data_IF_299195678494
#
_entry.id   IF_299195678494
#
_cell.length_a   1.000
_cell.length_b   1.000
_cell.length_c   1.000
_cell.angle_alpha   90.00
_cell.angle_beta   90.00
_cell.angle_gamma   90.00
#
_symmetry.space_group_name_H-M   'P 1'
#
loop_
_entity.id
_entity.type
_entity.pdbx_description
1 polymer ?
#
# COMPACT_ATOMS: atom_id res chain seq x y z
N UNK A 1 51.58 15.07 -10.39
CA UNK A 1 50.09 14.31 -10.05
C UNK A 1 49.65 13.90 -9.33
N UNK A 2 49.02 14.76 -8.54
CA UNK A 2 48.14 14.96 -7.41
C UNK A 2 46.93 13.98 -7.98
N UNK A 3 46.73 13.04 -7.18
CA UNK A 3 45.42 12.36 -7.28
C UNK A 3 44.21 13.02 -6.41
N UNK A 4 43.41 14.15 -7.38
CA UNK A 4 42.09 14.90 -6.43
C UNK A 4 41.66 13.41 -6.58
N UNK A 5 41.48 12.94 -4.73
CA UNK A 5 40.42 12.28 -4.66
C UNK A 5 39.36 13.22 -4.30
N UNK A 6 38.47 13.34 -5.25
CA UNK A 6 37.02 14.62 -5.60
C UNK A 6 36.36 13.92 -4.55
N UNK A 7 35.95 14.02 -3.26
CA UNK A 7 34.76 14.49 -2.57
C UNK A 7 33.83 14.61 -3.88
N UNK A 8 32.86 13.66 -3.89
CA UNK A 8 31.31 14.12 -4.47
C UNK A 8 30.50 14.94 -3.69
N UNK A 9 30.47 16.06 -4.06
CA UNK A 9 29.68 16.83 -3.04
C UNK A 9 28.73 16.35 -2.65
N UNK A 10 27.87 16.56 -1.31
CA UNK A 10 26.70 15.81 -0.95
C UNK A 10 25.29 15.81 -1.70
N UNK A 11 25.31 17.29 -2.16
CA UNK A 11 24.47 17.28 -3.76
C UNK A 11 24.51 16.50 -4.90
N UNK A 12 25.98 16.19 -5.46
CA UNK A 12 26.15 15.59 -6.82
C UNK A 12 25.76 14.36 -6.22
N UNK A 13 26.19 13.49 -5.51
CA UNK A 13 24.90 12.43 -5.05
C UNK A 13 24.10 11.98 -5.27
N UNK A 14 22.95 13.25 -4.09
CA UNK A 14 21.59 13.59 -4.65
C UNK A 14 21.27 13.56 -5.91
N UNK A 15 21.54 14.52 -6.49
CA UNK A 15 21.28 14.63 -7.74
C UNK A 15 21.24 13.60 -8.32
N UNK A 16 22.03 13.15 -8.50
CA UNK A 16 22.71 11.50 -9.40
C UNK A 16 21.42 10.78 -9.39
N UNK A 17 21.36 10.22 -8.25
CA UNK A 17 20.65 9.56 -7.43
C UNK A 17 18.51 10.12 -8.14
N UNK A 18 18.68 11.44 -7.90
CA UNK A 18 16.99 11.67 -8.14
C UNK A 18 16.91 11.88 -9.55
N UNK A 19 18.27 11.84 -10.48
CA UNK A 19 18.01 11.98 -12.12
C UNK A 19 18.08 10.60 -12.81
N UNK A 20 18.73 9.79 -11.73
CA UNK A 20 18.61 8.19 -12.18
C UNK A 20 17.11 7.76 -12.12
N UNK A 21 16.75 8.12 -11.60
CA UNK A 21 15.27 7.69 -10.97
C UNK A 21 14.22 8.61 -11.95
N UNK A 22 14.14 9.46 -12.46
CA UNK A 22 13.30 10.34 -13.20
C UNK A 22 13.55 10.33 -14.76
N UNK A 23 14.77 9.12 -14.80
CA UNK A 23 15.46 9.15 -16.43
C UNK A 23 16.11 10.32 -17.09
N UNK A 24 16.28 11.18 -16.14
CA UNK A 24 16.53 12.77 -16.80
C UNK A 24 18.73 12.79 -16.72
N UNK A 25 18.93 13.96 -17.18
CA UNK A 25 20.60 14.18 -17.30
C UNK A 25 20.51 15.42 -15.30
N UNK A 26 21.74 14.48 -14.21
CA UNK A 26 21.93 15.30 -13.76
C UNK A 26 21.51 16.44 -13.56
N UNK A 27 22.48 17.42 -15.01
CA UNK A 27 22.06 18.79 -14.76
C UNK A 27 21.08 19.07 -14.99
N UNK A 28 19.65 18.82 -15.06
CA UNK A 28 18.41 19.26 -15.45
C UNK A 28 17.98 19.17 -13.73
N UNK A 29 18.73 18.24 -12.82
CA UNK A 29 18.13 18.91 -11.23
C UNK A 29 18.29 20.15 -10.87
N UNK A 30 17.06 20.68 -10.67
CA UNK A 30 17.21 22.07 -10.23
C UNK A 30 16.96 22.34 -8.35
N UNK A 31 17.57 22.72 -7.92
CA UNK A 31 17.32 22.48 -5.83
C UNK A 31 16.16 23.43 -6.08
N UNK A 32 15.44 24.75 -6.42
CA UNK A 32 14.45 25.08 -6.37
C UNK A 32 12.77 24.69 -7.18
N UNK A 33 13.08 23.91 -7.89
CA UNK A 33 12.02 22.91 -8.49
C UNK A 33 11.57 21.95 -7.36
N UNK A 34 10.13 21.64 -6.91
CA UNK A 34 9.53 20.08 -6.77
C UNK A 34 9.86 18.80 -7.67
N UNK A 35 9.83 18.00 -6.54
CA UNK A 35 9.91 16.78 -7.68
C UNK A 35 9.21 16.54 -8.34
N UNK A 36 7.35 16.82 -8.49
CA UNK A 36 6.22 16.84 -9.28
C UNK A 36 7.07 18.27 -10.65
N UNK A 37 7.65 18.50 -10.47
CA UNK A 37 8.14 19.59 -11.61
C UNK A 37 9.09 19.19 -12.05
N UNK A 38 9.65 18.84 -12.17
CA UNK A 38 10.88 17.20 -12.49
C UNK A 38 10.11 16.49 -13.15
N UNK A 39 9.27 16.22 -12.93
CA UNK A 39 8.48 15.05 -13.50
C UNK A 39 8.39 13.33 -12.60
N UNK A 40 8.55 13.40 -11.42
CA UNK A 40 8.44 13.10 -10.39
C UNK A 40 6.54 12.45 -10.46
N UNK A 41 6.61 11.13 -9.88
CA UNK A 41 4.88 10.62 -9.43
C UNK A 41 5.58 10.47 -8.03
N UNK A 42 4.15 9.49 -7.42
CA UNK A 42 4.10 8.80 -6.18
C UNK A 42 4.77 7.17 -6.29
N UNK A 43 5.42 6.91 -7.76
CA UNK A 43 5.37 5.85 -7.54
C UNK A 43 6.82 6.13 -8.17
N UNK A 44 7.85 6.66 -8.83
CA UNK A 44 9.06 7.27 -8.48
C UNK A 44 9.62 7.64 -7.29
N UNK A 45 8.33 8.71 -6.58
CA UNK A 45 8.86 9.17 -5.51
C UNK A 45 9.62 7.84 -4.27
N UNK A 46 8.52 6.84 -4.37
CA UNK A 46 8.96 5.57 -3.25
C UNK A 46 10.12 5.18 -3.67
N UNK A 47 10.64 5.04 -4.83
CA UNK A 47 12.05 4.59 -5.18
C UNK A 47 13.16 5.38 -5.38
N UNK A 48 13.26 7.00 -5.52
CA UNK A 48 14.15 7.12 -5.17
C UNK A 48 14.11 7.84 -3.57
N UNK A 49 13.43 7.45 -2.61
CA UNK A 49 13.48 7.39 -1.21
C UNK A 49 14.36 6.45 -1.05
N UNK A 50 13.76 5.53 -1.52
CA UNK A 50 14.61 3.62 -1.12
C UNK A 50 15.84 3.94 -1.46
N UNK A 51 16.68 4.93 -2.99
CA UNK A 51 17.86 4.67 -2.86
C UNK A 51 18.43 5.53 -2.39
N UNK A 52 18.04 6.91 -2.27
CA UNK A 52 18.83 7.43 -1.53
C UNK A 52 19.05 7.20 -0.01
N UNK A 53 18.19 6.20 0.62
CA UNK A 53 18.42 5.70 1.85
C UNK A 53 19.64 4.36 1.61
N UNK A 54 19.64 3.55 0.51
CA UNK A 54 20.81 3.15 0.38
C UNK A 54 21.90 3.59 -0.19
N UNK A 55 22.29 4.65 -0.48
CA UNK A 55 23.19 5.51 -0.61
C UNK A 55 23.59 6.93 0.25
N UNK A 56 23.22 6.32 1.75
CA UNK A 56 23.53 6.51 3.23
C UNK A 56 22.99 8.21 3.12
N UNK A 57 22.01 8.62 2.65
CA UNK A 57 20.92 9.69 2.81
C UNK A 57 19.72 9.57 4.02
N UNK A 58 19.98 9.83 4.86
CA UNK A 58 18.85 9.48 5.78
C UNK A 58 17.08 10.26 5.84
N UNK A 59 16.91 10.20 4.60
CA UNK A 59 15.11 11.06 4.26
C UNK A 59 14.35 10.27 4.50
N UNK A 60 13.34 10.24 4.99
CA UNK A 60 11.88 9.65 5.37
C UNK A 60 11.02 10.19 4.05
N UNK A 61 9.92 9.35 3.34
CA UNK A 61 8.78 9.66 2.86
C UNK A 61 8.30 10.93 2.95
N UNK A 62 7.80 10.99 4.67
CA UNK A 62 6.95 12.02 4.71
C UNK A 62 8.00 13.66 4.75
N UNK A 63 8.81 13.00 4.79
CA UNK A 63 9.85 14.93 4.75
C UNK A 63 9.92 15.31 3.42
N UNK A 64 10.07 13.98 2.51
CA UNK A 64 10.45 14.15 0.48
C UNK A 64 9.12 14.63 0.36
N UNK A 65 8.09 14.44 0.62
CA UNK A 65 6.66 14.95 0.54
C UNK A 65 6.22 16.43 0.83
N UNK A 66 6.37 16.74 2.39
CA UNK A 66 6.32 17.75 2.85
C UNK A 66 7.78 19.30 2.55
N UNK A 67 8.56 18.66 1.42
CA UNK A 67 9.47 19.82 0.96
C UNK A 67 8.51 20.18 -0.19
N UNK A 68 8.66 21.38 -0.40
CA UNK A 68 8.54 22.51 -1.56
C UNK A 68 9.40 22.26 -2.53
N UNK A 69 11.13 22.15 -2.21
CA UNK A 69 11.97 21.90 -3.24
C UNK A 69 13.45 21.02 -3.11
N UNK A 70 13.87 20.64 -4.17
CA UNK A 70 14.66 19.54 -3.91
C UNK A 70 15.59 19.63 -3.35
N UNK A 71 15.94 20.77 -2.74
CA UNK A 71 17.29 21.52 -1.78
C UNK A 71 16.32 21.35 -0.20
N UNK A 72 14.93 21.81 -0.33
CA UNK A 72 14.39 21.53 1.04
C UNK A 72 14.06 19.92 1.62
N UNK A 73 14.26 19.11 0.16
CA UNK A 73 14.33 17.83 0.66
C UNK A 73 15.88 17.37 1.25
N UNK A 74 17.18 17.91 0.48
CA UNK A 74 18.42 17.36 1.22
C UNK A 74 17.94 18.20 2.87
N UNK A 75 17.86 19.32 3.22
CA UNK A 75 17.80 20.45 4.08
C UNK A 75 17.12 19.17 5.15
N UNK A 76 16.18 18.90 4.87
CA UNK A 76 15.03 17.89 5.48
C UNK A 76 15.69 16.90 6.18
N UNK A 77 16.22 16.30 5.83
CA UNK A 77 17.53 15.03 5.52
C UNK A 77 17.87 14.68 7.38
N UNK A 78 18.12 16.54 7.56
CA UNK A 78 18.76 16.79 8.85
C UNK A 78 18.12 17.28 10.24
N UNK A 79 16.73 17.27 9.92
CA UNK A 79 15.68 17.89 10.71
C UNK A 79 14.72 16.90 10.95
N UNK A 80 14.39 17.12 12.34
CA UNK A 80 13.22 16.21 13.12
C UNK A 80 11.99 16.13 12.56
N UNK A 81 11.25 15.16 12.38
CA UNK A 81 9.74 14.63 12.05
C UNK A 81 9.13 16.15 12.22
N UNK A 82 8.17 16.49 10.86
CA UNK A 82 7.41 17.52 10.85
C UNK A 82 6.02 16.67 11.88
N UNK A 83 4.98 17.51 12.25
CA UNK A 83 4.13 17.13 13.11
C UNK A 83 3.25 16.01 12.09
N UNK A 84 2.08 14.97 12.15
CA UNK A 84 1.49 14.57 11.16
C UNK A 84 0.23 15.19 10.79
N UNK A 85 0.25 14.91 9.50
CA UNK A 85 -0.81 15.83 9.12
C UNK A 85 -1.96 14.88 9.41
N UNK A 86 -1.65 13.51 9.72
CA UNK A 86 -3.32 12.81 9.66
C UNK A 86 -3.02 12.26 10.93
N UNK A 87 -4.36 11.53 11.42
CA UNK A 87 -4.77 10.88 12.47
C UNK A 87 -5.19 9.63 12.31
N UNK A 88 -4.31 8.90 13.27
CA UNK A 88 -5.18 7.25 13.51
C UNK A 88 -6.24 6.97 14.48
N UNK A 89 -7.30 6.42 13.93
CA UNK A 89 -8.24 6.11 14.54
C UNK A 89 -8.97 4.36 14.70
N UNK A 90 -9.49 3.63 15.54
CA UNK A 90 -8.96 2.14 15.79
C UNK A 90 -10.63 2.40 15.04
N UNK A 91 -10.86 1.04 14.38
CA UNK A 91 -12.33 1.18 13.67
C UNK A 91 -13.88 0.99 14.70
N UNK A 92 -13.55 -0.02 15.76
CA UNK A 92 -14.14 -0.20 16.87
C UNK A 92 -14.78 1.31 17.29
N UNK A 93 -13.36 2.64 17.55
CA UNK A 93 -13.95 3.35 18.19
C UNK A 93 -14.41 4.64 17.32
N UNK A 94 -14.91 4.37 15.91
CA UNK A 94 -15.60 5.18 14.83
C UNK A 94 -16.81 5.25 14.86
N UNK A 95 -17.53 6.64 14.87
CA UNK A 95 -19.33 6.61 14.73
C UNK A 95 -19.73 5.53 13.69
N UNK A 96 -21.28 4.76 13.64
CA UNK A 96 -21.60 4.20 12.89
C UNK A 96 -21.67 4.63 11.52
N UNK A 97 -22.20 5.90 11.62
CA UNK A 97 -22.06 6.87 10.08
C UNK A 97 -20.71 6.87 9.73
N UNK A 98 -19.23 6.98 9.83
CA UNK A 98 -18.02 6.85 9.50
C UNK A 98 -17.75 5.30 9.70
N UNK A 99 -18.01 4.65 10.17
CA UNK A 99 -17.92 2.96 9.56
C UNK A 99 -18.93 2.76 8.28
N UNK A 100 -19.77 3.80 7.90
CA UNK A 100 -20.68 3.45 6.57
C UNK A 100 -19.71 4.17 5.72
N UNK A 101 -19.31 5.12 5.78
CA UNK A 101 -18.08 6.26 5.34
C UNK A 101 -16.92 5.30 4.61
N UNK A 102 -16.61 4.63 5.76
CA UNK A 102 -15.14 3.60 5.54
C UNK A 102 -15.64 2.83 4.52
N UNK A 103 -16.58 1.84 4.52
CA UNK A 103 -17.22 1.24 3.60
C UNK A 103 -17.12 1.48 2.09
N UNK A 104 -18.15 2.65 2.26
CA UNK A 104 -17.96 3.60 0.65
C UNK A 104 -16.80 3.71 0.44
N UNK A 105 -15.70 4.59 1.11
CA UNK A 105 -14.63 5.08 0.99
C UNK A 105 -13.63 3.74 0.41
N UNK A 106 -13.67 2.15 0.87
CA UNK A 106 -13.04 1.66 0.43
C UNK A 106 -13.71 0.59 -0.75
N UNK A 107 -14.64 0.82 -0.93
CA UNK A 107 -15.14 0.37 -2.09
C UNK A 107 -15.14 1.13 -3.16
N UNK A 108 -15.30 2.51 -3.52
CA UNK A 108 -15.00 3.60 -4.06
C UNK A 108 -12.94 3.49 -4.80
N UNK A 109 -12.56 3.39 -3.90
CA UNK A 109 -11.36 2.96 -3.64
C UNK A 109 -10.45 2.04 -5.24
N UNK A 110 -11.52 0.73 -4.18
CA UNK A 110 -11.40 -0.30 -5.26
C UNK A 110 -11.86 -0.22 -6.56
N UNK A 111 -13.17 0.47 -6.92
CA UNK A 111 -14.01 0.39 -8.02
C UNK A 111 -13.68 1.08 -9.30
N UNK A 112 -12.27 2.49 -8.46
CA UNK A 112 -12.28 3.36 -9.48
C UNK A 112 -10.74 3.34 -9.68
N UNK A 113 -9.75 2.69 -8.41
CA UNK A 113 -8.30 3.05 -8.74
C UNK A 113 -7.18 1.27 -9.46
N UNK A 114 -8.70 0.34 -9.39
CA UNK A 114 -7.65 -0.70 -10.15
C UNK A 114 -8.49 -1.81 -11.25
N UNK A 115 -7.40 -2.16 -11.98
CA UNK A 115 -8.19 -2.66 -13.30
C UNK A 115 -9.01 -3.56 -13.03
N UNK A 116 -8.47 -4.53 -11.90
CA UNK A 116 -9.66 -5.77 -11.33
C UNK A 116 -10.68 -5.26 -11.17
N UNK A 117 -11.36 -4.11 -11.20
CA UNK A 117 -12.47 -3.81 -10.95
C UNK A 117 -13.25 -2.90 -12.28
N UNK A 118 -11.92 -2.13 -12.88
CA UNK A 118 -12.66 -1.48 -13.80
C UNK A 118 -12.34 -1.50 -15.27
N UNK A 119 -11.74 -2.63 -15.33
CA UNK A 119 -11.93 -3.53 -16.61
C UNK A 119 -12.36 -5.06 -16.82
N UNK A 120 -12.42 -5.87 -15.82
CA UNK A 120 -13.34 -7.29 -15.52
C UNK A 120 -14.48 -7.50 -14.87
N UNK A 121 -14.78 -6.43 -13.91
CA UNK A 121 -16.33 -6.87 -13.25
C UNK A 121 -17.49 -6.35 -13.41
N UNK A 122 -17.93 -5.03 -13.79
CA UNK A 122 -18.96 -4.39 -14.19
C UNK A 122 -19.70 -4.19 -13.04
N UNK A 123 -18.70 -4.16 -11.50
CA UNK A 123 -19.10 -4.14 -10.41
C UNK A 123 -19.88 -2.92 -10.04
N UNK A 124 -20.95 -2.70 -9.57
CA UNK A 124 -21.28 -1.72 -8.82
C UNK A 124 -20.67 -1.43 -7.03
N UNK A 125 -21.45 -0.44 -6.89
CA UNK A 125 -20.86 0.02 -5.30
C UNK A 125 -22.14 -0.48 -4.36
N UNK A 126 -23.40 -1.12 -5.05
CA UNK A 126 -24.41 -1.26 -3.97
C UNK A 126 -23.59 -3.44 -3.99
N UNK A 127 -22.76 -3.99 -5.05
CA UNK A 127 -22.62 -5.04 -5.07
C UNK A 127 -21.85 -5.36 -3.92
N UNK A 128 -20.52 -4.62 -4.24
CA UNK A 128 -19.39 -4.72 -3.55
C UNK A 128 -20.06 -4.05 -1.86
N UNK A 129 -20.84 -2.98 -1.31
CA UNK A 129 -21.09 -2.55 -0.04
C UNK A 129 -21.78 -3.97 0.00
N UNK A 130 -22.89 -4.84 -0.26
CA UNK A 130 -22.96 -6.12 -0.17
C UNK A 130 -21.93 -6.99 0.24
N UNK A 131 -21.36 -7.48 -0.30
CA UNK A 131 -20.77 -8.67 0.08
C UNK A 131 -19.69 -7.77 1.32
N UNK A 132 -18.99 -7.03 1.51
CA UNK A 132 -18.42 -6.67 2.46
C UNK A 132 -19.06 -5.79 4.14
N UNK A 133 -20.29 -6.07 3.84
CA UNK A 133 -20.80 -5.30 5.08
C UNK A 133 -21.44 -6.88 5.96
N UNK A 134 -21.19 -7.93 5.25
CA UNK A 134 -21.35 -9.25 5.87
C UNK A 134 -19.90 -9.20 6.43
N UNK A 135 -18.78 -9.10 6.11
CA UNK A 135 -17.77 -9.24 6.95
C UNK A 135 -17.09 -8.24 8.02
N UNK A 136 -18.05 -7.08 7.60
CA UNK A 136 -17.28 -6.05 8.18
C UNK A 136 -17.42 -6.57 10.17
N UNK A 137 -17.90 -7.33 10.83
CA UNK A 137 -17.53 -7.41 11.71
C UNK A 137 -17.19 -8.22 12.20
N UNK A 138 -15.76 -8.52 11.14
CA UNK A 138 -14.49 -9.60 11.92
C UNK A 138 -13.68 -8.59 12.22
N UNK A 139 -13.79 -7.32 11.23
CA UNK A 139 -12.52 -6.48 10.83
C UNK A 139 -12.31 -5.49 12.13
N UNK A 140 -13.19 -5.58 13.59
CA UNK A 140 -13.34 -4.70 14.42
C UNK A 140 -11.98 -4.41 15.23
N UNK A 141 -10.89 -5.53 15.73
CA UNK A 141 -10.12 -5.34 16.55
C UNK A 141 -8.86 -5.06 15.62
N UNK A 142 -8.58 -5.06 14.56
CA UNK A 142 -7.02 -4.45 14.06
C UNK A 142 -7.10 -3.96 12.78
N UNK A 143 -8.57 -3.09 12.21
CA UNK A 143 -8.69 -2.37 11.97
C UNK A 143 -8.57 -0.93 12.47
N UNK A 144 -8.25 0.19 11.38
CA UNK A 144 -8.21 1.65 11.88
C UNK A 144 -8.93 2.20 10.60
N UNK A 145 -8.76 3.56 10.71
CA UNK A 145 -9.15 4.99 10.32
C UNK A 145 -7.97 5.71 10.18
N UNK A 146 -7.66 6.87 9.04
CA UNK A 146 -6.71 7.66 8.46
C UNK A 146 -7.78 9.32 8.39
N UNK A 147 -7.95 9.68 9.17
CA UNK A 147 -8.51 11.25 9.42
C UNK A 147 -7.74 12.05 9.83
N UNK A 148 -7.98 13.12 8.88
CA UNK A 148 -7.00 15.05 8.65
C UNK A 148 -7.58 15.84 10.13
N UNK A 149 -6.87 17.01 10.23
CA UNK A 149 -7.23 17.78 11.82
C UNK A 149 -8.54 18.21 11.27
N UNK A 150 -9.70 17.73 10.45
CA UNK A 150 -10.71 18.13 10.60
C UNK A 150 -11.57 17.20 11.10
N UNK A 151 -11.03 15.89 11.68
CA UNK A 151 -11.49 14.46 11.13
C UNK A 151 -12.50 13.91 10.08
N UNK A 152 -11.91 14.72 8.93
CA UNK A 152 -12.46 13.92 7.73
C UNK A 152 -11.64 13.14 8.05
N UNK A 153 -12.53 11.89 7.05
CA UNK A 153 -12.41 10.66 6.75
C UNK A 153 -11.43 10.65 5.51
N UNK A 154 -10.13 9.77 5.51
CA UNK A 154 -9.11 10.28 4.36
C UNK A 154 -8.78 8.76 3.60
N UNK A 155 -8.49 7.78 4.67
CA UNK A 155 -8.46 6.52 4.15
C UNK A 155 -8.71 5.69 5.47
N UNK A 156 -8.44 4.46 4.68
CA UNK A 156 -9.15 3.27 5.65
C UNK A 156 -8.20 1.60 5.26
N UNK A 157 -7.98 0.68 6.38
CA UNK A 157 -7.86 -0.28 6.61
C UNK A 157 -8.04 -1.33 6.92
N UNK A 158 -8.83 -2.34 6.36
CA UNK A 158 -9.15 -3.36 6.99
C UNK A 158 -8.08 -4.51 7.75
N UNK A 159 -8.15 -4.95 8.45
CA UNK A 159 -6.84 -6.21 8.97
C UNK A 159 -7.69 -7.40 9.80
N UNK A 160 -7.54 -8.24 9.96
CA UNK A 160 -7.69 -9.50 10.54
C UNK A 160 -6.60 -10.60 10.64
N UNK A 161 -6.91 -11.15 11.94
CA UNK A 161 -6.01 -12.70 11.99
C UNK A 161 -6.50 -13.62 10.53
N UNK A 162 -5.39 -13.92 10.17
CA UNK A 162 -5.95 -14.54 8.64
C UNK A 162 -6.27 -15.89 8.76
N UNK A 163 -6.89 -16.84 10.52
CA UNK A 163 -7.47 -17.88 10.40
C UNK A 163 -8.63 -17.42 10.48
N UNK A 164 -9.34 -16.50 11.23
CA UNK A 164 -10.88 -15.68 11.01
C UNK A 164 -11.15 -15.21 9.45
N UNK A 165 -10.14 -14.87 8.63
CA UNK A 165 -10.65 -14.51 7.23
C UNK A 165 -10.77 -15.79 6.44
N UNK A 166 -10.10 -16.86 6.42
CA UNK A 166 -10.18 -18.43 6.06
C UNK A 166 -11.74 -18.67 6.12
N UNK A 167 -12.33 -18.40 7.39
CA UNK A 167 -13.17 -19.11 8.16
C UNK A 167 -14.47 -18.57 7.27
N UNK A 168 -14.92 -17.42 6.73
CA UNK A 168 -15.29 -16.49 6.03
C UNK A 168 -15.48 -16.83 4.59
N UNK A 169 -16.37 -17.53 3.90
CA UNK A 169 -17.39 -17.98 2.81
C UNK A 169 -17.88 -16.48 2.26
N UNK A 170 -17.69 -16.80 0.87
CA UNK A 170 -18.30 -16.05 -0.02
C UNK A 170 -19.90 -16.72 0.06
N UNK A 171 -20.72 -15.66 0.29
CA UNK A 171 -22.02 -16.28 -0.22
C UNK A 171 -22.63 -16.18 -1.56
N UNK A 172 -24.09 -16.86 -1.44
CA UNK A 172 -24.30 -16.97 -2.99
C UNK A 172 -24.79 -15.72 -3.72
N UNK A 173 -25.18 -14.92 -2.71
CA UNK A 173 -25.23 -12.98 -3.07
C UNK A 173 -24.55 -12.84 -3.69
N UNK A 174 -23.12 -12.97 -3.69
CA UNK A 174 -21.79 -12.23 -4.09
C UNK A 174 -21.60 -12.21 -5.30
N UNK A 175 -21.61 -10.93 -5.76
CA UNK A 175 -21.11 -10.71 -7.82
C UNK A 175 -20.29 -11.84 -8.35
N UNK A 176 -20.97 -12.57 -9.21
CA UNK A 176 -19.18 -13.43 -9.76
C UNK A 176 -18.33 -13.09 -9.78
N UNK A 177 -17.73 -12.00 -10.39
CA UNK A 177 -16.18 -11.20 -10.50
C UNK A 177 -15.54 -11.16 -9.58
N UNK A 178 -16.60 -11.47 -8.05
CA UNK A 178 -16.47 -10.76 -6.61
C UNK A 178 -15.60 -12.16 -6.17
N UNK A 179 -16.34 -13.28 -6.54
CA UNK A 179 -16.27 -14.56 -6.20
C UNK A 179 -15.03 -15.24 -6.85
N UNK A 180 -14.74 -14.81 -8.28
CA UNK A 180 -13.61 -15.21 -8.89
C UNK A 180 -12.24 -14.34 -8.31
N UNK A 181 -12.66 -12.86 -7.88
CA UNK A 181 -11.39 -12.42 -7.22
C UNK A 181 -10.83 -13.20 -5.57
N UNK A 182 -12.05 -13.57 -5.08
CA UNK A 182 -12.04 -14.27 -3.68
C UNK A 182 -11.27 -15.70 -3.93
N UNK A 183 -11.53 -16.24 -4.83
CA UNK A 183 -10.82 -17.63 -5.22
C UNK A 183 -9.37 -17.39 -5.39
N UNK A 184 -9.07 -16.42 -6.77
CA UNK A 184 -7.43 -16.12 -7.05
C UNK A 184 -6.92 -15.77 -5.74
N UNK A 185 -7.17 -14.60 -4.96
CA UNK A 185 -6.93 -14.51 -3.67
C UNK A 185 -6.10 -15.75 -2.93
N UNK A 186 -7.10 -16.16 -2.15
CA UNK A 186 -7.24 -17.93 -1.89
C UNK A 186 -6.20 -18.18 -2.28
N UNK A 187 -5.98 -18.91 -3.82
CA UNK A 187 -4.66 -19.73 -4.05
C UNK A 187 -3.47 -19.49 -3.80
N UNK A 188 -3.79 -17.81 -4.41
CA UNK A 188 -2.40 -16.85 -4.01
C UNK A 188 -1.70 -16.81 -2.46
N UNK A 189 -2.40 -16.37 -1.48
CA UNK A 189 -2.76 -16.47 -0.03
C UNK A 189 -1.89 -17.71 0.17
N UNK A 190 -2.72 -19.09 -0.12
CA UNK A 190 -2.55 -20.31 0.51
C UNK A 190 -0.91 -20.80 0.58
N UNK A 191 -0.24 -20.71 -0.78
CA UNK A 191 1.39 -21.10 -0.74
C UNK A 191 1.97 -20.16 0.34
N UNK A 192 1.98 -18.91 0.42
CA UNK A 192 2.46 -18.19 1.40
C UNK A 192 2.63 -18.53 3.23
N UNK A 193 0.73 -18.79 3.40
CA UNK A 193 0.21 -19.32 4.29
C UNK A 193 0.46 -20.16 4.95
N UNK A 194 0.72 -21.42 4.18
CA UNK A 194 0.97 -22.85 4.59
C UNK A 194 2.80 -22.92 5.33
N UNK A 195 3.43 -21.77 4.73
CA UNK A 195 4.93 -21.67 5.09
C UNK A 195 4.77 -20.85 6.28
N UNK A 196 3.91 -19.80 6.55
CA UNK A 196 4.24 -19.20 7.71
C UNK A 196 3.81 -19.76 8.85
N UNK A 197 2.49 -20.85 8.79
CA UNK A 197 1.78 -20.79 9.58
C UNK A 197 1.33 -22.40 9.52
N UNK A 198 2.03 -23.71 9.13
CA UNK A 198 2.06 -24.49 9.14
C UNK A 198 0.74 -25.57 10.02
N UNK A 199 0.64 -25.10 11.17
CA UNK A 199 0.09 -25.73 12.21
C UNK A 199 -1.70 -24.86 12.54
N UNK A 200 -1.64 -23.61 11.83
CA UNK A 200 -2.85 -23.44 12.16
C UNK A 200 -3.44 -22.67 13.08
N UNK A 201 -1.86 -22.09 13.63
CA UNK A 201 -2.18 -21.29 15.25
C UNK A 201 -2.76 -19.71 14.63
N UNK A 202 -3.47 -19.38 16.17
CA UNK A 202 -4.20 -18.15 16.06
C UNK A 202 -2.68 -17.30 16.08
N UNK A 203 -3.26 -16.20 15.61
CA UNK A 203 -2.05 -14.72 15.79
C UNK A 203 -0.69 -15.45 15.14
N UNK A 204 -0.52 -16.16 14.61
CA UNK A 204 0.37 -16.14 13.38
C UNK A 204 0.40 -14.97 12.49
N UNK A 205 -0.56 -14.68 11.56
CA UNK A 205 -0.61 -13.98 10.20
C UNK A 205 -1.21 -12.76 10.48
N UNK A 206 -1.24 -11.73 10.80
CA UNK A 206 -2.31 -10.49 11.06
C UNK A 206 -1.98 -9.90 9.61
N UNK A 207 -3.55 -10.37 8.73
CA UNK A 207 -3.28 -10.11 7.01
C UNK A 207 -4.24 -8.71 6.85
N UNK A 208 -3.56 -8.19 6.38
CA UNK A 208 -3.99 -6.90 5.45
C UNK A 208 -4.82 -7.15 4.39
N UNK A 209 -6.35 -7.17 5.03
CA UNK A 209 -7.28 -8.14 3.83
C UNK A 209 -7.51 -6.36 3.02
N UNK A 210 -7.68 -5.52 2.85
CA UNK A 210 -8.02 -3.89 2.17
C UNK A 210 -7.66 -2.42 2.83
N UNK A 211 -6.95 -2.38 1.60
CA UNK A 211 -6.41 -0.49 2.11
C UNK A 211 -6.87 0.15 1.21
N UNK A 212 -7.60 1.15 1.35
CA UNK A 212 -8.17 2.56 0.52
C UNK A 212 -7.83 4.16 1.53
N UNK A 213 -7.90 4.62 0.26
CA UNK A 213 -7.90 6.12 0.54
C UNK A 213 -8.98 6.74 -0.53
N UNK A 214 -9.23 8.29 0.15
CA UNK A 214 -10.36 8.91 -0.80
C UNK A 214 -10.18 9.44 -2.01
N UNK A 215 -11.07 9.50 -2.56
CA UNK A 215 -10.72 9.92 -4.75
C UNK A 215 -10.14 11.49 -4.36
N UNK A 216 -10.77 11.99 -3.42
CA UNK A 216 -9.99 13.55 -3.00
C UNK A 216 -8.44 13.47 -2.35
N UNK A 217 -8.28 12.49 -2.31
CA UNK A 217 -6.54 12.68 -1.69
C UNK A 217 -5.94 12.70 -2.98
N UNK A 218 -4.67 13.88 -2.28
CA UNK A 218 -3.43 13.75 -3.63
C UNK A 218 -2.81 12.74 -3.53
N UNK A 219 -1.84 12.58 -4.55
CA UNK A 219 -0.99 11.41 -4.76
C UNK A 219 -0.48 11.61 -3.20
N UNK A 220 0.27 12.37 -2.81
CA UNK A 220 0.84 12.66 -1.81
C UNK A 220 0.45 12.15 -0.58
N UNK A 221 -0.54 12.11 -0.14
CA UNK A 221 -1.32 12.26 0.59
C UNK A 221 -1.82 10.92 0.79
N UNK A 222 -1.92 10.11 0.09
CA UNK A 222 -2.31 8.54 -0.13
C UNK A 222 -0.82 7.90 0.14
N UNK A 223 0.11 8.38 -0.53
CA UNK A 223 1.33 7.67 0.14
C UNK A 223 1.88 7.95 1.57
N UNK A 224 1.50 9.03 2.14
CA UNK A 224 1.54 9.52 3.61
C UNK A 224 0.83 8.41 3.98
N UNK A 225 -0.74 8.52 3.86
CA UNK A 225 -1.68 7.50 4.41
C UNK A 225 -1.64 5.97 4.57
N UNK A 226 -1.14 5.80 3.26
CA UNK A 226 -0.68 4.15 3.26
C UNK A 226 0.21 3.80 3.98
N UNK A 227 1.67 4.39 3.63
CA UNK A 227 3.00 4.44 4.65
C UNK A 227 2.74 4.54 6.10
N UNK A 228 1.33 5.11 6.92
CA UNK A 228 1.33 5.37 8.30
C UNK A 228 0.73 4.06 8.47
N UNK A 229 -0.80 3.40 7.81
CA UNK A 229 -1.48 2.26 7.77
C UNK A 229 -0.68 1.09 8.12
N UNK A 230 0.56 0.76 6.77
CA UNK A 230 1.54 -0.30 7.06
C UNK A 230 2.49 -0.24 7.98
N UNK A 231 2.90 0.74 8.80
CA UNK A 231 3.86 1.00 9.52
C UNK A 231 2.94 0.74 11.32
N UNK A 232 1.58 1.19 11.15
CA UNK A 232 0.45 0.51 12.60
C UNK A 232 0.61 -0.62 12.43
N UNK A 233 0.32 -1.49 11.17
CA UNK A 233 -0.14 -2.83 10.87
C UNK A 233 1.00 -3.71 11.39
N UNK A 234 2.16 -3.04 11.23
CA UNK A 234 3.31 -3.62 12.03
C UNK A 234 3.67 -3.53 13.62
N UNK A 235 3.14 -2.21 13.70
CA UNK A 235 3.18 -2.05 15.09
C UNK A 235 2.24 -3.40 15.93
N UNK A 236 0.74 -3.13 15.49
CA UNK A 236 -0.12 -3.79 15.97
C UNK A 236 0.49 -5.15 15.53
N UNK A 237 0.92 -5.80 14.93
CA UNK A 237 1.30 -7.42 14.48
C UNK A 237 2.31 -7.56 16.05
N UNK A 238 3.17 -6.72 15.96
CA UNK A 238 4.37 -6.82 17.48
C UNK A 238 3.39 -6.91 18.77
N UNK A 239 2.79 -5.68 19.05
CA UNK A 239 1.93 -5.59 20.14
C UNK A 239 0.97 -6.97 20.28
N UNK A 240 0.07 -7.49 19.72
CA UNK A 240 -0.13 -8.27 19.59
C UNK A 240 -0.43 -9.68 20.00
N UNK A 241 0.80 -9.68 18.95
CA UNK A 241 1.88 -11.20 19.31
C UNK A 241 1.92 -11.86 18.18
N UNK A 242 1.36 -11.39 17.11
CA UNK A 242 1.49 -11.86 15.21
C UNK A 242 2.84 -12.65 15.26
N UNK A 243 2.88 -13.13 14.60
CA UNK A 243 4.77 -13.87 13.64
C UNK A 243 5.11 -13.06 12.28
N UNK A 244 4.02 -12.22 12.06
CA UNK A 244 4.22 -11.79 10.81
C UNK A 244 2.86 -10.87 10.42
N UNK A 245 2.96 -9.95 9.63
CA UNK A 245 1.64 -9.22 8.56
C UNK A 245 2.08 -9.81 7.01
N UNK A 246 0.70 -9.97 6.70
CA UNK A 246 0.78 -10.59 5.10
C UNK A 246 0.08 -9.29 4.12
N UNK A 247 0.11 -9.59 2.87
CA UNK A 247 -0.85 -8.38 1.69
C UNK A 247 -0.51 -8.57 0.87
N UNK A 248 -1.76 -9.02 0.43
CA UNK A 248 -2.10 -9.30 -1.59
C UNK A 248 -2.43 -7.60 -2.33
N UNK A 249 -1.10 -7.10 -2.75
CA UNK A 249 -0.92 -5.93 -3.16
C UNK A 249 -0.83 -6.31 -4.49
N UNK A 250 -1.95 -5.34 -4.67
CA UNK A 250 -2.39 -5.29 -6.42
C UNK A 250 -2.14 -4.34 -7.14
N UNK A 251 -1.95 -2.75 -6.70
CA UNK A 251 -1.51 -1.58 -6.94
C UNK A 251 -0.15 -1.11 -6.96
N UNK A 252 0.61 -0.83 -8.09
CA UNK A 252 1.93 -0.31 -8.15
C UNK A 252 2.41 -0.17 -6.92
N UNK A 253 1.87 1.12 -6.49
CA UNK A 253 2.35 1.38 -5.50
C UNK A 253 2.40 0.78 -3.74
N UNK A 254 0.94 0.22 -3.88
CA UNK A 254 1.17 -0.42 -2.73
C UNK A 254 2.24 -1.77 -2.70
N UNK A 255 2.81 -2.06 -3.66
CA UNK A 255 3.44 -3.48 -3.59
C UNK A 255 5.14 -2.61 -4.06
N UNK A 256 5.43 -1.75 -4.09
CA UNK A 256 6.31 -0.94 -3.73
C UNK A 256 6.96 -0.35 -2.28
N UNK A 257 5.69 0.45 -2.05
CA UNK A 257 5.82 0.75 -0.36
C UNK A 257 6.27 -0.52 0.41
N UNK A 258 5.69 -1.41 0.33
CA UNK A 258 5.40 -2.89 0.80
C UNK A 258 7.27 -3.06 0.62
N UNK A 259 7.97 -2.76 -0.01
CA UNK A 259 9.43 -3.21 -0.37
C UNK A 259 10.12 -2.46 0.26
N UNK A 260 9.54 -1.08 0.47
CA UNK A 260 10.29 0.35 0.80
C UNK A 260 10.13 -0.12 2.50
N UNK A 261 9.13 -0.71 2.82
CA UNK A 261 8.95 -0.91 4.39
C UNK A 261 9.58 -2.32 5.08
N UNK A 262 10.36 -3.16 4.11
CA UNK A 262 10.88 -3.99 4.54
C UNK A 262 10.67 -5.34 4.28
N UNK A 263 8.94 -5.16 4.03
CA UNK A 263 8.61 -6.69 3.32
C UNK A 263 9.24 -7.36 2.73
N UNK A 264 9.62 -8.27 2.96
CA UNK A 264 9.85 -10.12 1.74
C UNK A 264 8.59 -10.29 0.53
N UNK A 265 8.86 -9.81 -0.45
CA UNK A 265 7.91 -10.56 -1.48
C UNK A 265 8.12 -11.85 -1.92
N UNK A 266 6.83 -13.03 -1.46
CA UNK A 266 6.86 -14.39 -1.30
C UNK A 266 6.32 -14.44 -2.87
N UNK A 267 5.48 -14.27 -3.32
CA UNK A 267 4.85 -14.85 -4.70
C UNK A 267 4.58 -13.33 -5.82
N UNK A 268 4.60 -13.52 -6.89
CA UNK A 268 4.00 -12.53 -7.91
C UNK A 268 2.98 -13.62 -8.82
N UNK A 269 2.29 -12.88 -9.01
CA UNK A 269 1.17 -13.53 -9.68
C UNK A 269 0.87 -12.30 -11.33
N UNK A 270 0.47 -12.89 -12.33
CA UNK A 270 0.28 -11.70 -13.43
C UNK A 270 -0.96 -12.36 -13.83
N UNK A 271 -1.89 -11.30 -13.50
CA UNK A 271 -3.39 -11.34 -13.25
C UNK A 271 -3.79 -11.91 -14.91
N UNK A 272 -3.48 -11.82 -15.84
CA UNK A 272 -3.77 -11.98 -17.31
C UNK A 272 -3.62 -13.74 -17.38
N UNK A 273 -2.98 -14.27 -16.69
CA UNK A 273 -2.47 -15.83 -17.25
C UNK A 273 -2.96 -16.15 -16.24
N UNK A 274 -3.93 -15.73 -15.11
CA UNK A 274 -4.81 -16.61 -13.82
C UNK A 274 -5.62 -17.41 -15.15
N UNK A 275 -6.12 -18.57 -14.47
CA UNK A 275 -7.21 -19.66 -15.36
C UNK A 275 -8.12 -20.09 -13.63
N UNK A 276 -9.49 -20.02 -13.61
CA UNK A 276 -9.64 -20.46 -12.72
C UNK A 276 -10.20 -22.18 -12.46
N UNK A 277 -10.42 -22.75 -11.66
CA UNK A 277 -10.81 -24.19 -11.42
C UNK A 277 -11.83 -24.93 -13.24
N UNK A 278 -12.66 -24.05 -13.64
CA UNK A 278 -13.30 -24.44 -14.65
C UNK A 278 -12.48 -24.18 -16.02
N UNK A 279 -11.22 -23.22 -15.59
CA UNK A 279 -10.47 -22.77 -17.28
C UNK A 279 -10.93 -21.56 -17.94
N UNK A 280 -11.52 -21.06 -16.97
CA UNK A 280 -12.55 -19.47 -17.34
C UNK A 280 -10.76 -18.12 -17.53
N UNK A 281 -10.71 -17.46 -18.24
CA UNK A 281 -10.01 -16.28 -17.69
C UNK A 281 -10.63 -14.81 -17.02
N UNK A 282 -11.36 -15.03 -16.06
CA UNK A 282 -12.14 -13.49 -15.31
C UNK A 282 -11.04 -12.48 -15.79
N UNK A 283 -9.51 -12.12 -15.45
CA UNK A 283 -9.14 -11.29 -15.39
C UNK A 283 -7.77 -11.37 -16.59
N UNK A 284 -8.56 -11.38 -17.82
CA UNK A 284 -8.18 -11.39 -19.27
C UNK A 284 -7.68 -10.20 -19.62
N UNK A 285 -8.57 -9.46 -19.59
CA UNK A 285 -8.87 -8.00 -19.49
C UNK A 285 -7.65 -7.47 -19.06
N UNK A 286 -6.79 -7.52 -18.19
CA UNK A 286 -6.14 -6.27 -17.55
C UNK A 286 -4.86 -6.59 -18.69
N UNK A 287 -3.97 -5.49 -18.21
CA UNK A 287 -2.99 -5.12 -18.66
C UNK A 287 -1.52 -6.17 -18.51
N UNK A 288 -0.58 -6.67 -19.38
CA UNK A 288 0.26 -8.05 -19.25
C UNK A 288 0.47 -8.02 -18.04
N UNK A 289 1.34 -6.58 -17.17
CA UNK A 289 2.36 -6.30 -16.41
C UNK A 289 1.03 -5.95 -15.00
N UNK A 290 0.16 -6.24 -14.92
CA UNK A 290 -1.07 -6.22 -13.89
C UNK A 290 -0.97 -7.06 -13.44
N UNK A 291 -0.48 -7.35 -12.26
CA UNK A 291 -0.04 -8.02 -11.08
C UNK A 291 -0.60 -8.08 -9.50
N UNK A 292 -0.61 -9.33 -8.72
CA UNK A 292 -0.77 -9.13 -7.66
C UNK A 292 0.67 -9.66 -6.98
N UNK A 293 0.82 -9.31 -5.63
CA UNK A 293 2.25 -9.81 -5.18
C UNK A 293 1.67 -10.31 -3.63
N UNK A 294 2.34 -10.99 -3.04
CA UNK A 294 2.29 -11.43 -2.12
C UNK A 294 3.11 -10.94 -0.67
N UNK A 295 3.07 -10.07 -0.05
CA UNK A 295 4.36 -9.56 0.51
C UNK A 295 4.23 -9.86 1.99
N UNK A 296 5.63 -10.09 2.82
CA UNK A 296 5.34 -10.55 4.36
C UNK A 296 6.17 -9.62 5.00
N UNK A 297 5.96 -9.32 6.17
CA UNK A 297 7.17 -8.14 7.10
C UNK A 297 6.93 -9.58 8.45
N UNK A 298 8.24 -9.69 8.40
CA UNK A 298 9.00 -10.94 9.41
C UNK A 298 8.71 -9.96 10.99
N UNK A 299 7.91 -10.16 11.76
CA UNK A 299 7.78 -9.80 13.66
C UNK A 299 9.26 -9.94 14.28
#
# INVERSE_FOLDING_TARGET
MEEEDIYSSPWDNFASVIADNLGVDPQHIHPQHSFQEMGGTSLNLVSTVLKLQQSGIPITLEQFLTAGSIEQVLLQASLPTLQPKFLLKPLSQVSHSDQRAAQELLAQSFLHKTELFTLCGNMTLADFLNAYSSWWHIFQEYSFVIVDQADKLRAAVLAADQLVIDEAQPDESFHPHLCAIFQMLKEVTAITQQQLNPLGKPRQILSKFMMGASLENTAEENVIAFTMMEKELMEVAKRDGFSATMAENISPLTQQLSEYLGCKRYLTVYLRNWTDPSGARPFANCSEDYSVTVDVYHV
#
